data_IF_382035857821
#
_entry.id   IF_382035857821
#
_cell.length_a   1.000
_cell.length_b   1.000
_cell.length_c   1.000
_cell.angle_alpha   90.00
_cell.angle_beta   90.00
_cell.angle_gamma   90.00
#
_symmetry.space_group_name_H-M   'P 1'
#
loop_
_entity.id
_entity.type
_entity.pdbx_description
1 polymer ?
#
# COMPACT_ATOMS: atom_id res chain seq x y z
N UNK A 1 5.13 -3.63 -11.92
CA UNK A 1 6.94 -2.94 -12.46
C UNK A 1 6.72 -2.01 -13.52
N UNK A 2 7.23 -1.09 -13.71
CA UNK A 2 6.80 -0.21 -14.95
C UNK A 2 8.66 -0.12 -15.60
N UNK A 3 9.24 0.17 -16.09
CA UNK A 3 10.43 -0.08 -16.48
C UNK A 3 10.55 1.31 -17.61
N UNK A 4 12.03 2.12 -17.73
CA UNK A 4 12.05 3.02 -18.86
C UNK A 4 11.48 2.67 -19.81
N UNK A 5 11.03 4.02 -21.17
CA UNK A 5 10.99 4.96 -20.55
C UNK A 5 9.97 5.09 -19.81
N UNK A 6 9.70 6.92 -18.75
CA UNK A 6 9.14 7.21 -18.03
C UNK A 6 8.17 6.35 -16.72
N UNK A 7 8.87 5.81 -16.35
CA UNK A 7 8.76 4.41 -15.42
C UNK A 7 7.70 5.35 -14.50
N UNK A 8 7.88 6.10 -13.67
CA UNK A 8 7.31 6.96 -12.91
C UNK A 8 5.88 7.40 -13.48
N UNK A 9 5.41 7.91 -14.18
CA UNK A 9 4.56 8.61 -15.12
C UNK A 9 3.44 7.68 -15.48
N UNK A 10 4.25 6.15 -15.75
CA UNK A 10 3.58 4.96 -16.09
C UNK A 10 2.80 4.27 -14.85
N UNK A 11 3.72 4.24 -13.72
CA UNK A 11 3.16 4.48 -12.47
C UNK A 11 1.70 5.24 -11.99
N UNK A 12 1.93 6.03 -11.82
CA UNK A 12 1.06 7.39 -11.44
C UNK A 12 -0.07 7.22 -13.00
N UNK A 13 0.02 6.57 -13.90
CA UNK A 13 -1.33 6.10 -14.93
C UNK A 13 -2.13 5.49 -14.39
N UNK A 14 -1.19 4.45 -13.82
CA UNK A 14 -1.88 3.17 -13.27
C UNK A 14 -2.54 2.74 -12.31
N UNK A 15 -2.11 4.18 -11.47
CA UNK A 15 -2.83 4.56 -10.11
C UNK A 15 -4.01 5.55 -10.16
N UNK A 16 -4.15 6.14 -11.20
CA UNK A 16 -5.06 6.95 -11.89
C UNK A 16 -6.26 5.93 -12.78
N UNK A 17 -6.02 4.96 -13.18
CA UNK A 17 -6.73 4.12 -13.91
C UNK A 17 -7.59 3.11 -12.60
N UNK A 18 -6.67 2.53 -11.90
CA UNK A 18 -7.41 1.55 -10.95
C UNK A 18 -8.57 2.45 -10.07
N UNK A 19 -8.22 3.85 -9.73
CA UNK A 19 -9.36 4.58 -8.63
C UNK A 19 -10.24 5.34 -9.33
N UNK A 20 -10.27 4.77 -11.27
CA UNK A 20 -10.79 5.44 -11.70
C UNK A 20 -12.30 3.98 -12.02
N UNK A 21 -11.46 2.95 -12.17
CA UNK A 21 -12.18 1.60 -11.64
C UNK A 21 -12.97 1.38 -10.58
N UNK A 22 -12.60 1.81 -9.71
CA UNK A 22 -13.21 1.09 -8.20
C UNK A 22 -14.37 2.64 -8.21
N UNK A 23 -14.05 3.59 -8.67
CA UNK A 23 -15.67 4.86 -8.63
C UNK A 23 -16.45 3.73 -9.58
N UNK A 24 -16.40 3.97 -10.82
CA UNK A 24 -17.03 3.11 -11.51
C UNK A 24 -17.73 1.75 -11.11
N UNK A 25 -17.18 1.53 -10.39
CA UNK A 25 -17.97 -0.15 -10.25
C UNK A 25 -18.66 0.45 -8.50
N UNK A 26 -19.00 1.57 -7.80
CA UNK A 26 -19.13 2.31 -6.69
C UNK A 26 -18.73 1.76 -5.77
N UNK A 27 -17.27 1.29 -5.57
CA UNK A 27 -16.28 0.71 -4.56
C UNK A 27 -15.57 2.01 -3.72
N UNK A 28 -15.64 2.09 -2.72
CA UNK A 28 -15.39 3.53 -1.77
C UNK A 28 -14.55 2.67 -0.43
N UNK A 29 -13.28 3.23 -0.40
CA UNK A 29 -12.26 2.69 0.90
C UNK A 29 -12.33 3.92 1.92
N UNK A 30 -11.82 3.51 3.53
CA UNK A 30 -11.84 3.81 4.08
C UNK A 30 -10.14 4.61 3.97
N UNK A 31 -9.58 4.11 3.22
CA UNK A 31 -8.08 4.31 3.06
C UNK A 31 -7.33 3.87 1.69
N UNK A 32 -7.24 4.42 0.92
CA UNK A 32 -6.22 3.62 -0.17
C UNK A 32 -4.68 3.87 -0.08
N UNK A 33 -3.67 3.41 -0.34
CA UNK A 33 -2.53 4.32 -0.40
C UNK A 33 -1.93 3.44 -1.07
N UNK A 34 -0.81 4.29 -1.70
CA UNK A 34 -0.24 3.99 -2.65
C UNK A 34 1.33 4.29 -2.55
N UNK A 35 2.08 3.60 -3.37
CA UNK A 35 3.92 3.83 -3.26
C UNK A 35 4.35 3.68 -4.33
N UNK A 36 5.22 4.21 -4.30
CA UNK A 36 6.29 3.93 -5.67
C UNK A 36 7.63 3.42 -5.68
N UNK A 37 7.91 2.41 -5.40
CA UNK A 37 9.27 1.45 -4.38
C UNK A 37 9.87 1.56 -5.71
N UNK A 38 11.48 2.27 -5.11
CA UNK A 38 12.38 2.44 -6.16
C UNK A 38 12.79 3.95 -6.00
N UNK A 39 11.61 4.65 -5.84
CA UNK A 39 11.28 5.95 -5.82
C UNK A 39 11.27 6.89 -4.64
N UNK A 40 10.40 6.68 -4.50
CA UNK A 40 9.60 7.37 -2.77
C UNK A 40 8.91 6.44 -2.14
N UNK A 41 8.90 5.18 -1.77
CA UNK A 41 8.09 3.99 -0.48
C UNK A 41 8.27 4.74 0.37
N UNK A 42 9.72 4.81 1.38
CA UNK A 42 10.04 5.12 2.62
C UNK A 42 9.87 6.77 3.14
N UNK A 43 10.54 7.49 2.21
CA UNK A 43 10.61 8.69 2.78
C UNK A 43 9.31 9.77 1.78
N UNK A 44 8.50 9.54 1.01
CA UNK A 44 7.11 9.89 -0.04
C UNK A 44 8.02 11.54 -0.36
N UNK A 45 7.42 12.39 0.04
CA UNK A 45 7.42 13.86 -0.84
C UNK A 45 8.92 14.09 -0.17
N UNK A 46 9.28 13.72 0.78
CA UNK A 46 11.22 14.18 1.11
C UNK A 46 11.84 13.41 0.68
N UNK A 47 11.78 11.96 0.19
CA UNK A 47 12.76 11.54 -1.15
C UNK A 47 13.62 12.55 -1.99
N UNK A 48 14.88 12.12 -2.07
CA UNK A 48 15.61 12.50 -2.78
C UNK A 48 15.14 12.36 -4.36
N UNK A 49 15.65 13.49 -5.29
CA UNK A 49 14.64 13.74 -6.81
C UNK A 49 14.94 12.20 -7.43
N UNK A 50 14.50 12.00 -7.96
CA UNK A 50 15.17 10.75 -8.73
C UNK A 50 13.94 11.38 -10.38
N UNK A 51 14.30 12.35 -11.31
CA UNK A 51 13.34 12.66 -12.75
C UNK A 51 13.49 11.43 -13.27
N UNK A 52 14.30 10.73 -13.78
CA UNK A 52 14.07 9.68 -14.56
C UNK A 52 14.64 8.27 -14.12
N UNK A 53 13.70 7.53 -12.90
CA UNK A 53 14.30 6.03 -12.60
C UNK A 53 13.73 5.41 -13.50
N UNK A 54 14.94 4.39 -14.06
CA UNK A 54 14.38 3.32 -15.15
C UNK A 54 13.82 2.75 -14.54
N UNK A 55 13.38 2.33 -13.40
CA UNK A 55 12.31 1.03 -13.15
C UNK A 55 11.52 1.93 -11.50
N UNK A 56 10.19 1.80 -11.55
CA UNK A 56 9.16 1.71 -10.30
C UNK A 56 8.60 0.97 -10.45
N UNK A 57 7.85 0.37 -9.41
CA UNK A 57 7.22 -0.91 -8.40
C UNK A 57 5.87 0.15 -7.96
N UNK A 58 4.94 0.41 -8.78
CA UNK A 58 3.40 0.37 -7.85
C UNK A 58 3.01 -0.69 -6.91
N UNK A 59 2.80 0.19 -6.10
CA UNK A 59 2.20 -0.59 -4.88
C UNK A 59 0.79 -0.26 -4.33
N UNK A 60 0.06 -0.41 -4.47
CA UNK A 60 -1.18 0.13 -3.94
C UNK A 60 -2.16 -1.04 -2.75
N UNK A 61 -2.46 -0.52 -1.88
CA UNK A 61 -3.44 -1.53 -0.90
C UNK A 61 -4.59 -0.27 -0.64
N UNK A 62 -5.35 -1.30 0.08
CA UNK A 62 -6.87 -0.22 0.86
C UNK A 62 -7.15 -0.98 1.85
N UNK A 63 -7.59 -0.23 3.19
CA UNK A 63 -8.12 -0.61 3.96
C UNK A 63 -9.69 -0.15 4.47
N UNK A 64 -10.20 -0.96 4.60
CA UNK A 64 -11.87 -0.89 5.23
C UNK A 64 -12.26 -1.74 5.92
N UNK A 65 -13.27 -1.55 6.75
CA UNK A 65 -14.23 -2.73 7.86
C UNK A 65 -14.81 -3.89 6.65
N UNK A 66 -15.36 -3.15 6.25
CA UNK A 66 -15.48 -4.25 4.33
C UNK A 66 -14.82 -5.08 3.76
N UNK A 67 -14.78 -6.26 4.48
CA UNK A 67 -14.26 -7.55 4.15
C UNK A 67 -14.29 -7.84 2.45
N UNK A 68 -15.73 -7.88 2.09
CA UNK A 68 -16.25 -7.97 0.90
C UNK A 68 -16.21 -7.00 -0.46
N UNK A 69 -15.73 -5.85 0.28
CA UNK A 69 -15.10 -4.52 -0.65
C UNK A 69 -13.33 -4.70 -0.71
N UNK A 70 -13.07 -5.46 -0.17
CA UNK A 70 -11.49 -5.37 0.35
C UNK A 70 -10.92 -6.88 -0.46
N UNK A 71 -11.91 -8.08 -0.70
CA UNK A 71 -11.66 -9.17 -1.19
C UNK A 71 -11.83 -8.63 -2.98
N UNK A 72 -13.32 -7.70 -2.89
CA UNK A 72 -13.39 -7.27 -4.71
C UNK A 72 -12.14 -6.49 -5.23
N UNK A 73 -12.09 -5.48 -4.32
CA UNK A 73 -10.56 -4.92 -5.09
C UNK A 73 -9.22 -6.01 -5.06
N UNK A 74 -8.81 -7.40 -4.69
CA UNK A 74 -8.04 -7.96 -5.29
C UNK A 74 -8.12 -7.95 -6.36
N UNK A 75 -9.67 -8.16 -7.12
CA UNK A 75 -9.74 -8.73 -8.69
C UNK A 75 -9.45 -7.44 -9.51
N UNK A 76 -9.10 -6.57 -9.01
CA UNK A 76 -9.06 -5.15 -9.81
C UNK A 76 -8.16 -4.65 -10.12
N UNK A 77 -6.90 -5.35 -9.48
CA UNK A 77 -5.33 -4.88 -10.12
C UNK A 77 -4.67 -5.58 -10.94
N UNK A 78 -5.18 -6.91 -11.30
CA UNK A 78 -4.93 -7.64 -12.04
C UNK A 78 -5.20 -7.61 -13.68
N UNK A 79 -6.08 -7.07 -13.80
CA UNK A 79 -6.15 -6.22 -15.18
C UNK A 79 -5.50 -5.35 -15.65
N UNK A 80 -4.69 -4.82 -14.98
CA UNK A 80 -3.64 -3.63 -15.62
C UNK A 80 -2.43 -3.86 -16.19
N UNK A 81 -2.24 -5.63 -15.83
CA UNK A 81 -0.81 -6.08 -16.94
C UNK A 81 -1.17 -6.00 -18.08
N UNK A 82 -2.34 -6.20 -18.35
CA UNK A 82 -2.68 -6.15 -19.66
C UNK A 82 -3.68 -4.98 -20.86
N UNK A 83 -4.25 -4.35 -19.59
CA UNK A 83 -5.07 -3.36 -20.42
C UNK A 83 -4.82 -1.78 -19.27
N UNK A 84 -3.56 -2.05 -19.11
CA UNK A 84 -2.86 -0.50 -18.06
C UNK A 84 -1.63 0.01 -19.06
N UNK A 85 -0.97 0.88 -18.60
CA UNK A 85 0.31 1.68 -19.42
C UNK A 85 1.49 0.59 -19.61
N UNK A 86 2.14 0.29 -20.85
CA UNK A 86 3.01 -0.35 -20.95
C UNK A 86 4.15 -0.65 -20.32
N UNK A 87 4.63 -1.97 -20.36
CA UNK A 87 5.86 -2.79 -19.76
C UNK A 87 5.21 -2.85 -18.00
N UNK A 88 3.92 -3.02 -17.83
CA UNK A 88 3.31 -3.42 -17.06
C UNK A 88 3.92 -5.13 -16.65
N UNK A 89 4.45 -5.34 -15.21
CA UNK A 89 5.39 -6.74 -15.39
C UNK A 89 4.91 -6.78 -13.70
N UNK A 90 4.03 -8.04 -13.33
CA UNK A 90 3.18 -8.65 -12.07
C UNK A 90 4.41 -8.76 -10.99
N UNK A 91 4.41 -8.37 -10.09
CA UNK A 91 5.36 -9.16 -8.89
C UNK A 91 4.72 -9.36 -7.89
N UNK A 92 4.97 -10.73 -7.77
CA UNK A 92 3.96 -11.44 -6.93
C UNK A 92 3.46 -12.47 -7.03
N UNK A 93 2.55 -13.03 -5.90
CA UNK A 93 1.95 -14.66 -5.37
C UNK A 93 0.13 -14.69 -6.83
N UNK A 94 0.05 -13.65 -7.35
CA UNK A 94 -1.25 -13.77 -8.06
C UNK A 94 -2.61 -12.93 -7.34
N UNK A 95 -3.31 -13.09 -6.88
CA UNK A 95 -4.62 -12.63 -5.64
C UNK A 95 -4.33 -12.47 -4.65
N UNK A 96 -3.81 -11.62 -4.31
CA UNK A 96 -3.10 -11.16 -2.89
C UNK A 96 -4.05 -11.42 -1.98
N UNK A 97 -4.06 -12.29 -0.87
CA UNK A 97 -5.00 -12.68 0.35
C UNK A 97 -5.48 -10.97 1.21
N UNK A 98 -7.04 -11.33 1.66
CA UNK A 98 -7.53 -10.21 2.28
C UNK A 98 -6.54 -10.38 4.04
N UNK A 99 -6.38 -9.75 4.85
CA UNK A 99 -5.66 -9.44 5.98
C UNK A 99 -6.47 -8.71 6.77
N UNK A 100 -6.90 -8.95 8.30
CA UNK A 100 -6.88 -8.80 9.22
C UNK A 100 -5.60 -7.35 9.73
N UNK A 101 -6.16 -6.41 9.92
CA UNK A 101 -5.16 -5.25 10.50
C UNK A 101 -4.99 -5.28 11.70
N UNK A 102 -4.70 -5.96 12.44
CA UNK A 102 -4.14 -5.17 14.20
C UNK A 102 -3.51 -4.60 14.48
N UNK A 103 -4.71 -3.21 14.45
CA UNK A 103 -3.50 -1.88 15.09
C UNK A 103 -3.19 -1.68 16.25
N UNK A 104 -1.89 -1.07 16.41
CA UNK A 104 -1.26 -0.82 17.88
C UNK A 104 -2.64 0.52 18.24
N UNK A 105 -3.92 0.44 19.05
CA UNK A 105 -3.82 1.35 19.97
C UNK A 105 -3.07 1.90 21.16
N UNK A 106 -2.18 2.48 20.94
CA UNK A 106 -1.58 3.30 22.26
C UNK A 106 -2.60 4.07 23.32
N UNK A 107 -3.00 4.25 24.33
CA UNK A 107 -3.34 4.85 25.21
C UNK A 107 -2.42 4.96 26.55
N UNK A 108 -2.26 6.52 27.01
CA UNK A 108 -1.38 6.94 28.05
C UNK A 108 -2.32 6.09 29.44
N UNK A 109 -1.68 5.86 30.26
CA UNK A 109 -2.76 5.31 31.86
C UNK A 109 -1.99 6.67 32.91
N UNK A 110 -2.55 6.87 33.81
CA UNK A 110 -2.46 7.61 34.78
C UNK A 110 -1.05 6.98 35.51
N UNK A 111 0.19 7.93 35.86
CA UNK A 111 0.84 6.83 36.41
C UNK A 111 0.80 6.52 38.02
N UNK A 112 -0.06 7.05 38.69
CA UNK A 112 -1.03 6.45 40.05
C UNK A 112 -1.54 5.09 39.56
N UNK A 113 -1.87 4.90 38.28
CA UNK A 113 -2.49 3.65 38.37
C UNK A 113 -1.75 2.62 38.04
N UNK A 114 -0.34 2.44 38.12
CA UNK A 114 0.98 1.79 37.48
C UNK A 114 1.53 1.36 39.19
N UNK A 115 1.92 0.66 39.53
CA UNK A 115 2.25 -0.64 40.34
C UNK A 115 3.56 -0.89 40.00
N UNK A 116 5.12 -0.29 40.21
CA UNK A 116 6.20 -1.50 39.75
C UNK A 116 6.96 -2.05 41.13
N UNK A 117 7.02 -3.02 40.60
CA UNK A 117 7.88 -3.62 41.77
C UNK A 117 9.40 -4.37 41.05
N UNK A 118 10.11 -4.56 41.89
CA UNK A 118 11.45 -5.49 41.37
C UNK A 118 11.89 -6.33 42.22
N UNK A 119 12.12 -7.64 41.42
CA UNK A 119 12.48 -8.74 42.05
C UNK A 119 14.22 -9.49 41.80
N UNK A 120 14.97 -9.27 42.74
CA UNK A 120 16.25 -10.06 42.19
C UNK A 120 16.59 -11.07 42.59
N UNK A 121 16.97 -12.14 41.90
CA UNK A 121 17.48 -13.50 42.23
C UNK A 121 18.72 -13.55 41.99
N UNK A 122 19.50 -14.30 42.51
CA UNK A 122 20.97 -14.77 42.98
C UNK A 122 20.77 -16.02 42.45
N UNK A 123 22.02 -16.05 41.27
CA UNK A 123 21.91 -17.98 40.74
C UNK A 123 22.83 -18.66 41.67
#
# INVERSE_FOLDING_TARGET
VYSWPQAREKAAAADRIIRRRLALIGLRFEEIHTEFLGLNACHGPIAAPCPDPPEVQLRIGVRDPDHDAVERFTREIAPLVLNGPPTATGFGEGKPPVREVVAYWSALIPREEISTSVEVYSV
#
